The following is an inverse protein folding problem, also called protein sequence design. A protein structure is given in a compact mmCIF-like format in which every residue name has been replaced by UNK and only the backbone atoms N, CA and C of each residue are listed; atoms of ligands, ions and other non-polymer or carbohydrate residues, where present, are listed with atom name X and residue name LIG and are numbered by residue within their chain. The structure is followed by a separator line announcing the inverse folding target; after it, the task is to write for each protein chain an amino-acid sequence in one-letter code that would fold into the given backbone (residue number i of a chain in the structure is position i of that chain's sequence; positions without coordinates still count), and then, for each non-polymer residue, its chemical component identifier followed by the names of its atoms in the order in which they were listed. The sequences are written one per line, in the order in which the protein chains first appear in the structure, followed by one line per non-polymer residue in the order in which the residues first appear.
data_IF_504773049081
#
_entry.id   IF_504773049081
#
_cell.length_a   1.000
_cell.length_b   1.000
_cell.length_c   1.000
_cell.angle_alpha   90.00
_cell.angle_beta   90.00
_cell.angle_gamma   90.00
#
_symmetry.space_group_name_H-M   'P 1'
#
loop_
_entity.id
_entity.type
_entity.pdbx_description
1 polymer ?
#
# COMPACT_ATOMS: atom_id res chain seq x y z
N UNK A 1 43.41 2.61 4.80
CA UNK A 1 41.96 2.58 3.77
C UNK A 1 41.85 1.50 3.16
N UNK A 2 40.68 1.05 3.99
CA UNK A 2 39.90 -0.25 4.19
C UNK A 2 38.61 -0.01 4.43
N UNK A 3 37.59 0.47 4.01
CA UNK A 3 36.40 0.88 3.80
C UNK A 3 35.46 -0.09 3.72
N UNK A 4 36.02 -1.36 2.75
CA UNK A 4 35.20 -2.16 1.79
C UNK A 4 34.53 -3.45 2.82
N UNK A 5 35.16 -3.63 3.43
CA UNK A 5 34.86 -4.94 4.25
C UNK A 5 33.69 -4.93 5.49
N UNK A 6 33.84 -3.89 6.12
CA UNK A 6 32.13 -3.37 7.20
C UNK A 6 31.02 -3.52 6.05
N UNK A 7 30.89 -2.79 4.87
CA UNK A 7 29.67 -2.63 4.18
C UNK A 7 28.98 -4.40 3.80
N UNK A 8 29.79 -5.16 3.86
CA UNK A 8 29.62 -6.59 3.48
C UNK A 8 28.91 -7.39 4.69
N UNK A 9 28.84 -7.43 5.57
CA UNK A 9 28.46 -8.02 6.98
C UNK A 9 27.13 -7.17 7.16
N UNK A 10 26.99 -6.19 6.99
CA UNK A 10 25.57 -5.49 7.81
C UNK A 10 24.59 -6.42 6.98
N UNK A 11 24.27 -6.28 5.90
CA UNK A 11 23.06 -6.98 4.78
C UNK A 11 22.70 -8.62 5.25
N UNK A 12 23.88 -9.03 5.51
CA UNK A 12 23.93 -10.57 5.78
C UNK A 12 23.27 -10.84 7.20
N UNK A 13 23.11 -10.11 8.21
CA UNK A 13 22.66 -9.67 9.92
C UNK A 13 21.18 -8.68 9.39
N UNK A 14 21.11 -8.47 8.43
CA UNK A 14 19.71 -7.62 8.36
C UNK A 14 18.53 -8.67 8.12
N UNK A 15 17.55 -8.10 8.65
CA UNK A 15 16.09 -8.89 9.47
C UNK A 15 15.59 -9.36 8.07
N UNK A 16 15.30 -10.56 7.50
CA UNK A 16 14.42 -11.09 6.37
C UNK A 16 12.89 -11.23 6.66
N UNK A 17 12.48 -11.30 7.88
CA UNK A 17 11.46 -10.98 8.64
C UNK A 17 11.21 -10.44 9.81
N UNK A 18 9.92 -9.78 9.73
CA UNK A 18 9.63 -9.26 11.08
C UNK A 18 8.40 -9.17 11.84
N UNK A 19 8.63 -9.14 12.51
CA UNK A 19 7.73 -9.20 13.57
C UNK A 19 7.01 -8.02 14.38
N UNK A 20 5.53 -7.73 14.53
CA UNK A 20 4.93 -8.57 13.27
C UNK A 20 4.59 -8.59 11.96
N UNK A 21 4.51 -9.43 11.16
CA UNK A 21 4.82 -10.04 9.65
C UNK A 21 4.22 -8.09 9.29
N UNK A 22 5.25 -7.74 8.30
CA UNK A 22 5.06 -6.40 7.71
C UNK A 22 4.30 -6.83 6.08
N UNK A 23 4.13 -8.26 5.75
CA UNK A 23 3.66 -8.86 4.05
C UNK A 23 2.44 -9.89 4.81
N UNK A 24 1.78 -10.28 4.11
CA UNK A 24 0.83 -11.27 3.79
C UNK A 24 0.31 -11.71 2.43
N UNK A 25 1.23 -12.82 1.85
CA UNK A 25 0.82 -13.23 0.66
C UNK A 25 -0.47 -13.75 0.60
N UNK A 26 -1.58 -14.10 -0.51
CA UNK A 26 -2.63 -14.53 -0.75
C UNK A 26 -2.54 -15.38 -2.11
N UNK A 27 -2.19 -16.45 -1.40
CA UNK A 27 -2.11 -17.52 -2.72
C UNK A 27 -3.16 -18.43 -2.69
N UNK A 28 -3.90 -19.40 -3.62
CA UNK A 28 -4.25 -18.51 -4.48
C UNK A 28 -4.50 -16.68 -4.69
N UNK A 29 -4.02 -16.59 -6.01
CA UNK A 29 -4.84 -15.03 -6.02
C UNK A 29 -6.46 -14.65 -5.79
N UNK A 30 -6.94 -13.97 -5.37
CA UNK A 30 -8.54 -13.85 -4.96
C UNK A 30 -8.93 -12.97 -6.33
N UNK A 31 -10.28 -13.21 -6.58
CA UNK A 31 -10.98 -11.73 -7.17
C UNK A 31 -11.08 -10.85 -6.11
N UNK A 32 -11.37 -9.71 -6.40
CA UNK A 32 -11.92 -8.30 -5.55
C UNK A 32 -12.45 -7.30 -5.96
N UNK A 33 -13.54 -6.73 -5.36
CA UNK A 33 -13.63 -5.36 -6.15
C UNK A 33 -12.99 -3.93 -5.34
N UNK A 34 -12.80 -3.33 -6.12
CA UNK A 34 -11.62 -2.08 -4.97
C UNK A 34 -12.63 -1.27 -5.58
N UNK A 35 -12.59 -0.39 -4.27
CA UNK A 35 -13.37 1.22 -3.92
C UNK A 35 -12.16 2.41 -4.67
N UNK A 36 -12.00 2.91 -5.67
CA UNK A 36 -10.99 3.94 -6.46
C UNK A 36 -11.12 4.90 -5.13
N UNK A 37 -11.94 5.36 -4.31
CA UNK A 37 -11.76 6.23 -3.45
C UNK A 37 -11.28 5.90 -2.64
N UNK A 38 -11.14 4.67 -1.68
CA UNK A 38 -10.23 4.28 -0.67
C UNK A 38 -8.85 3.62 -1.34
N UNK A 39 -8.68 3.16 -2.04
CA UNK A 39 -7.84 2.80 -2.89
C UNK A 39 -6.65 4.08 -3.21
N UNK A 40 -7.01 5.61 -3.76
CA UNK A 40 -6.41 6.55 -3.87
C UNK A 40 -6.35 7.04 -2.76
N UNK A 41 -7.19 7.64 -2.15
CA UNK A 41 -7.37 8.35 -1.29
C UNK A 41 -7.30 7.67 0.26
N UNK A 42 -5.81 7.47 0.27
CA UNK A 42 -5.36 7.01 1.45
C UNK A 42 -5.44 7.91 2.81
N UNK A 43 -5.88 7.14 3.82
CA UNK A 43 -6.67 7.32 5.15
C UNK A 43 -5.32 7.94 6.11
N UNK A 44 -5.20 9.40 5.70
CA UNK A 44 -4.73 10.43 6.45
C UNK A 44 -5.71 11.05 7.05
N UNK A 45 -5.42 10.63 8.47
CA UNK A 45 -6.44 11.42 9.23
C UNK A 45 -7.09 13.01 9.22
N UNK A 46 -6.93 13.68 7.85
CA UNK A 46 -7.35 14.74 7.52
C UNK A 46 -8.43 14.70 7.36
N UNK A 47 -9.69 15.35 8.24
CA UNK A 47 -11.26 15.50 7.99
C UNK A 47 -11.47 16.28 6.70
N UNK A 48 -12.14 15.84 6.05
CA UNK A 48 -12.92 16.87 4.89
C UNK A 48 -13.47 18.07 5.33
N UNK A 49 -12.86 18.50 5.63
CA UNK A 49 -12.87 20.30 6.15
C UNK A 49 -12.49 21.46 4.95
N UNK A 50 -12.05 21.38 3.94
CA UNK A 50 -12.22 22.18 2.71
C UNK A 50 -13.26 21.74 1.79
N UNK A 51 -13.75 23.14 1.54
CA UNK A 51 -15.34 22.56 0.82
C UNK A 51 -14.89 22.66 -0.66
N UNK A 52 -13.97 22.44 -0.63
CA UNK A 52 -13.10 22.18 -2.55
C UNK A 52 -14.18 20.58 -2.82
N UNK A 53 -14.68 21.07 -4.15
CA UNK A 53 -15.54 19.80 -4.63
C UNK A 53 -14.67 18.41 -5.17
N UNK A 54 -15.47 17.22 -4.76
CA UNK A 54 -14.67 16.01 -4.77
C UNK A 54 -14.25 15.98 -6.09
N UNK A 55 -14.79 16.02 -7.05
CA UNK A 55 -13.65 15.94 -8.56
C UNK A 55 -12.52 16.80 -8.35
N UNK A 56 -12.05 17.97 -7.91
CA UNK A 56 -11.11 19.10 -7.89
C UNK A 56 -10.44 17.96 -6.79
N UNK A 57 -10.65 17.92 -5.81
CA UNK A 57 -9.38 16.76 -5.02
C UNK A 57 -9.23 15.65 -5.27
N UNK A 58 -9.77 14.97 -6.50
CA UNK A 58 -10.01 13.81 -6.78
C UNK A 58 -8.65 13.93 -8.26
N UNK A 59 -8.32 15.39 -8.53
CA UNK A 59 -7.17 15.57 -9.47
C UNK A 59 -8.39 15.49 -11.11
N UNK A 60 -9.26 15.26 -11.44
CA UNK A 60 -10.49 14.99 -12.32
C UNK A 60 -10.45 13.02 -12.43
N UNK A 61 -10.28 12.49 -11.31
CA UNK A 61 -10.17 10.80 -11.15
C UNK A 61 -11.96 10.65 -11.19
N UNK A 62 -12.56 9.56 -11.46
CA UNK A 62 -13.91 8.72 -11.12
C UNK A 62 -13.55 7.98 -10.04
N UNK A 63 -13.60 8.82 -8.42
CA UNK A 63 -13.32 7.99 -7.07
C UNK A 63 -14.61 7.56 -7.14
N UNK A 64 -16.00 7.46 -7.84
CA UNK A 64 -17.23 6.69 -7.22
C UNK A 64 -17.25 5.71 -8.28
N UNK A 65 -16.24 5.04 -8.48
CA UNK A 65 -16.10 4.05 -9.58
C UNK A 65 -15.54 2.68 -8.06
N UNK A 66 -16.58 1.59 -8.79
CA UNK A 66 -15.71 -0.16 -8.23
C UNK A 66 -15.43 -0.75 -9.28
N UNK A 67 -14.05 -0.87 -9.07
CA UNK A 67 -13.32 -1.62 -10.48
C UNK A 67 -12.87 -3.32 -10.08
N UNK A 68 -12.78 -4.35 -11.09
CA UNK A 68 -13.23 -5.79 -10.29
C UNK A 68 -11.29 -5.96 -10.66
N UNK A 69 -10.55 -6.50 -9.39
CA UNK A 69 -9.36 -7.08 -9.47
C UNK A 69 -8.90 -8.45 -8.66
N UNK A 70 -7.42 -8.30 -9.04
CA UNK A 70 -6.71 -9.73 -8.40
C UNK A 70 -6.36 -8.73 -7.31
N UNK A 71 -6.49 -9.62 -6.13
CA UNK A 71 -5.54 -9.46 -4.94
C UNK A 71 -4.51 -10.80 -4.88
N UNK A 72 -2.88 -10.26 -4.37
CA UNK A 72 -2.16 -10.63 -4.12
C UNK A 72 -1.52 -10.91 -2.90
N UNK A 73 -1.61 -9.64 -2.24
CA UNK A 73 -0.64 -9.47 -1.02
C UNK A 73 -1.36 -8.12 -0.46
N UNK A 74 -0.62 -8.31 1.02
CA UNK A 74 -1.04 -7.49 1.68
C UNK A 74 0.45 -6.70 2.31
N UNK A 75 0.60 -5.09 2.22
CA UNK A 75 1.49 -4.50 3.06
C UNK A 75 1.47 -3.69 3.99
N UNK A 76 1.93 -4.14 5.37
CA UNK A 76 1.64 -3.08 6.62
C UNK A 76 2.44 -1.94 6.34
N UNK A 77 1.70 -0.45 6.45
CA UNK A 77 2.27 0.57 6.52
C UNK A 77 2.79 1.48 7.66
N UNK A 78 3.77 2.12 7.87
CA UNK A 78 3.97 2.47 8.67
C UNK A 78 3.11 3.18 10.08
N UNK A 79 2.05 3.71 9.72
CA UNK A 79 0.97 4.28 10.36
C UNK A 79 0.04 2.59 11.05
N UNK A 80 0.58 1.48 10.36
CA UNK A 80 -0.18 0.37 10.96
C UNK A 80 -0.88 -0.19 10.33
N UNK A 81 -1.58 0.84 8.93
CA UNK A 81 -2.73 -0.06 8.51
C UNK A 81 -2.13 -0.82 6.90
N UNK A 82 -2.78 -1.74 6.57
CA UNK A 82 -2.24 -2.49 5.48
C UNK A 82 -3.01 -1.50 3.93
N UNK A 83 -2.05 -1.77 3.23
CA UNK A 83 -2.08 -1.42 1.80
C UNK A 83 -2.60 -2.89 0.85
N UNK A 84 -3.47 -3.26 0.09
CA UNK A 84 -3.32 -4.13 -0.58
C UNK A 84 -2.85 -4.29 -1.85
N UNK A 85 -2.51 -5.04 -2.37
CA UNK A 85 -0.99 -5.30 -3.74
C UNK A 85 -2.28 -5.95 -4.35
N UNK A 86 -3.02 -5.11 -5.67
CA UNK A 86 -3.52 -6.01 -6.56
C UNK A 86 -3.48 -5.20 -7.39
N UNK A 87 -4.07 -6.11 -8.67
CA UNK A 87 -4.39 -5.87 -10.47
C UNK A 87 -5.47 -5.70 -10.37
N UNK A 88 -5.70 -4.37 -11.38
CA UNK A 88 -7.22 -4.22 -11.94
C UNK A 88 -7.20 -3.75 -13.62
N UNK A 89 -7.67 -4.91 -14.37
CA UNK A 89 -7.82 -4.84 -15.91
C UNK A 89 -8.85 -3.52 -16.20
#
# INVERSE_FOLDING_TARGET
MTTDNETAGIFDAWPTTFEPPTRRIVDPPKSVNVNIALAIGRSGGGGFRDTTPLKVRAEGLAMDSIVEGTLYAWARTGTGDWLACSYSS
#
